data_IF_571994587785
#
_entry.id   IF_571994587785
#
_cell.length_a   1.000
_cell.length_b   1.000
_cell.length_c   1.000
_cell.angle_alpha   90.00
_cell.angle_beta   90.00
_cell.angle_gamma   90.00
#
_symmetry.space_group_name_H-M   'P 1'
#
loop_
_entity.id
_entity.type
_entity.pdbx_description
1 polymer ?
#
# COMPACT_ATOMS: atom_id res chain seq x y z
N UNK A 1 5.77 -0.11 -18.98
CA UNK A 1 5.49 -1.30 -18.03
C UNK A 1 6.93 -1.01 -16.71
N UNK A 2 6.40 -1.42 -15.70
CA UNK A 2 7.55 -0.95 -14.71
C UNK A 2 8.25 -1.70 -14.56
N UNK A 3 9.42 -1.87 -13.97
CA UNK A 3 10.30 -3.26 -13.34
C UNK A 3 9.94 -3.57 -11.99
N UNK A 4 10.55 -4.71 -12.27
CA UNK A 4 9.94 -5.28 -10.92
C UNK A 4 10.81 -4.82 -10.22
N UNK A 5 11.93 -4.07 -10.47
CA UNK A 5 13.07 -3.30 -9.51
C UNK A 5 12.33 -2.48 -8.89
N UNK A 6 11.44 -1.84 -9.64
CA UNK A 6 10.95 -0.36 -9.03
C UNK A 6 9.79 -0.49 -7.92
N UNK A 7 9.23 -1.71 -8.30
CA UNK A 7 8.02 -2.04 -7.61
C UNK A 7 8.79 -2.60 -6.48
N UNK A 8 9.28 -3.63 -6.40
CA UNK A 8 10.49 -3.93 -5.22
C UNK A 8 10.82 -2.61 -4.05
N UNK A 9 11.44 -2.05 -4.86
CA UNK A 9 11.91 -0.55 -4.00
C UNK A 9 10.47 0.19 -3.30
N UNK A 10 9.33 0.42 -4.31
CA UNK A 10 8.41 0.73 -3.73
C UNK A 10 7.96 0.37 -2.34
N UNK A 11 7.60 -0.94 -2.48
CA UNK A 11 6.93 -1.74 -1.22
C UNK A 11 8.16 -1.93 -0.07
N UNK A 12 9.29 -1.50 -0.61
CA UNK A 12 9.98 -1.79 0.55
C UNK A 12 10.16 -0.26 1.33
N UNK A 13 10.00 0.94 0.16
CA UNK A 13 9.52 2.02 1.04
C UNK A 13 8.18 2.22 1.83
N UNK A 14 7.38 1.56 1.04
CA UNK A 14 5.94 1.42 1.65
C UNK A 14 5.77 0.57 3.11
N UNK A 15 6.28 -0.63 3.00
CA UNK A 15 6.63 -1.66 4.18
C UNK A 15 7.55 -0.98 5.23
N UNK A 16 8.72 -0.08 5.31
CA UNK A 16 9.37 0.13 6.10
C UNK A 16 10.35 -0.71 6.61
N UNK A 17 10.51 -1.91 6.04
CA UNK A 17 11.15 -3.43 6.20
C UNK A 17 12.56 -3.33 5.44
N UNK A 18 13.54 -3.42 6.32
CA UNK A 18 14.99 -3.60 5.49
C UNK A 18 15.16 -5.13 4.70
N UNK A 19 15.90 -5.64 3.47
CA UNK A 19 15.97 -6.54 3.04
C UNK A 19 16.03 -7.88 3.44
N UNK A 20 17.12 -7.63 5.00
CA UNK A 20 17.34 -8.77 5.79
C UNK A 20 16.19 -9.30 6.60
N UNK A 21 15.07 -8.35 6.82
CA UNK A 21 13.91 -9.01 7.57
C UNK A 21 13.50 -9.48 6.52
N UNK A 22 12.98 -8.62 5.49
CA UNK A 22 12.11 -9.36 4.52
C UNK A 22 12.37 -10.69 3.75
N UNK A 23 13.83 -10.90 3.79
CA UNK A 23 14.39 -12.60 3.53
C UNK A 23 14.05 -13.29 5.09
N UNK A 24 13.94 -12.75 6.44
CA UNK A 24 13.65 -13.62 7.28
C UNK A 24 12.38 -13.80 7.77
N UNK A 25 11.35 -12.69 7.27
CA UNK A 25 9.76 -12.85 7.59
C UNK A 25 9.38 -13.09 6.46
N UNK A 26 9.57 -13.83 5.48
CA UNK A 26 9.17 -14.23 3.94
C UNK A 26 9.34 -15.27 4.00
N UNK A 27 10.47 -15.79 4.74
CA UNK A 27 11.17 -16.93 4.36
C UNK A 27 12.16 -17.27 3.02
N UNK A 28 12.13 -16.41 2.23
CA UNK A 28 12.56 -16.02 1.10
C UNK A 28 14.53 -16.11 1.22
N UNK A 29 15.01 -16.54 0.36
CA UNK A 29 16.41 -16.94 0.56
C UNK A 29 17.20 -15.16 0.18
N UNK A 30 18.56 -15.20 0.84
CA UNK A 30 18.66 -13.22 0.64
C UNK A 30 19.47 -13.30 -0.70
N UNK A 31 19.85 -14.06 -1.72
CA UNK A 31 20.31 -14.04 -2.54
C UNK A 31 19.25 -13.77 -3.60
N UNK A 32 18.27 -14.40 -3.70
CA UNK A 32 16.99 -14.16 -4.42
C UNK A 32 16.48 -12.49 -4.28
N UNK A 33 16.42 -12.11 -2.70
CA UNK A 33 15.93 -10.87 -2.41
C UNK A 33 17.45 -9.78 -3.37
N UNK A 34 18.12 -9.89 -2.73
CA UNK A 34 19.06 -8.87 -3.41
C UNK A 34 19.36 -9.13 -5.30
N UNK A 35 19.01 -10.34 -5.43
CA UNK A 35 18.41 -10.42 -7.44
C UNK A 35 17.40 -9.60 -7.82
N UNK A 36 15.89 -9.59 -6.93
CA UNK A 36 15.36 -8.33 -7.08
C UNK A 36 15.52 -6.93 -7.16
N UNK A 37 16.37 -6.95 -5.82
CA UNK A 37 17.29 -5.51 -6.17
C UNK A 37 18.58 -4.89 -6.64
N UNK A 38 19.24 -5.23 -7.52
CA UNK A 38 19.92 -5.49 -8.21
C UNK A 38 19.41 -5.52 -10.06
N UNK A 39 17.96 -5.37 -9.98
CA UNK A 39 17.76 -5.89 -11.04
C UNK A 39 17.59 -7.09 -12.28
N UNK A 40 18.62 -8.01 -11.72
CA UNK A 40 19.20 -9.04 -12.50
C UNK A 40 17.84 -10.15 -12.38
N UNK A 41 16.96 -9.95 -11.72
CA UNK A 41 15.21 -10.64 -12.04
C UNK A 41 14.42 -9.63 -12.68
N UNK A 42 13.89 -9.90 -13.94
CA UNK A 42 13.22 -9.47 -14.41
C UNK A 42 11.57 -9.63 -13.86
N UNK A 43 11.35 -10.91 -13.33
CA UNK A 43 9.82 -11.32 -12.94
C UNK A 43 10.12 -12.29 -11.63
N UNK A 44 9.33 -12.29 -10.93
CA UNK A 44 9.11 -12.63 -9.30
C UNK A 44 8.76 -14.06 -9.74
N UNK A 45 9.02 -15.10 -9.27
CA UNK A 45 8.66 -16.23 -9.08
C UNK A 45 7.50 -16.47 -8.58
N UNK A 46 6.60 -17.23 -8.91
CA UNK A 46 5.33 -17.97 -8.00
C UNK A 46 5.36 -18.08 -6.61
N UNK A 47 6.88 -18.73 -6.37
CA UNK A 47 7.20 -19.33 -4.94
C UNK A 47 7.56 -18.78 -4.00
N UNK A 48 8.21 -17.08 -4.71
CA UNK A 48 8.37 -16.19 -4.16
C UNK A 48 7.92 -15.07 -3.56
N UNK A 49 6.40 -14.66 -4.85
CA UNK A 49 5.52 -13.73 -5.13
C UNK A 49 4.62 -13.63 -3.92
N UNK A 50 4.28 -14.73 -3.15
CA UNK A 50 2.84 -14.45 -2.57
C UNK A 50 3.59 -14.15 -0.96
N UNK A 51 4.67 -14.94 -0.39
CA UNK A 51 5.61 -14.52 0.78
C UNK A 51 6.20 -13.20 0.75
N UNK A 52 6.45 -12.82 -0.24
CA UNK A 52 7.52 -11.38 -0.17
C UNK A 52 6.16 -10.18 -0.12
N UNK A 53 4.91 -10.72 -1.09
CA UNK A 53 3.83 -9.66 -0.90
C UNK A 53 3.39 -9.42 0.53
N UNK A 54 2.62 -10.27 0.61
CA UNK A 54 2.60 -10.60 2.67
C UNK A 54 3.22 -9.86 3.20
N UNK A 55 4.59 -9.78 3.30
CA UNK A 55 5.41 -9.64 4.04
C UNK A 55 5.26 -7.66 3.85
N UNK A 56 5.40 -7.72 2.53
CA UNK A 56 5.88 -6.39 1.88
C UNK A 56 4.48 -5.46 2.32
N UNK A 57 3.29 -6.07 2.64
CA UNK A 57 2.04 -5.84 2.49
C UNK A 57 1.45 -4.85 1.92
N UNK A 58 1.88 -5.63 0.58
CA UNK A 58 1.23 -5.27 -0.66
C UNK A 58 0.31 -6.36 -1.22
N UNK A 59 -0.08 -6.42 -2.55
CA UNK A 59 -1.21 -7.06 -3.28
C UNK A 59 0.00 -7.59 -4.49
N UNK A 60 -0.45 -8.96 -4.48
CA UNK A 60 0.88 -10.04 -5.29
C UNK A 60 0.34 -9.68 -6.65
N UNK A 61 -0.98 -9.18 -7.35
CA UNK A 61 -1.29 -9.00 -8.76
C UNK A 61 0.00 -7.70 -8.97
N UNK A 62 -0.36 -6.59 -8.13
CA UNK A 62 0.50 -5.33 -8.73
C UNK A 62 2.05 -5.50 -8.34
N UNK A 63 2.60 -6.74 -7.05
CA UNK A 63 3.94 -6.83 -7.33
C UNK A 63 4.72 -7.76 -8.98
N UNK A 64 3.67 -8.20 -9.02
CA UNK A 64 4.17 -9.02 -10.22
C UNK A 64 3.95 -8.33 -12.06
N UNK A 65 2.80 -7.81 -11.79
CA UNK A 65 2.82 -7.42 -13.01
C UNK A 65 2.85 -5.52 -13.24
N UNK A 66 2.67 -5.00 -11.71
CA UNK A 66 2.07 -3.41 -11.88
C UNK A 66 1.08 -2.69 -12.07
N UNK A 67 0.45 -4.18 -12.30
CA UNK A 67 -1.40 -3.76 -12.30
C UNK A 67 -2.04 -3.77 -11.12
N UNK A 68 -3.33 -2.79 -11.22
CA UNK A 68 -4.11 -2.70 -10.24
C UNK A 68 -3.58 -1.85 -8.98
N UNK A 69 -3.89 -1.84 -7.88
CA UNK A 69 -3.85 -0.80 -6.39
C UNK A 69 -2.53 -2.07 -5.98
N UNK A 70 -1.49 -1.09 -5.53
CA UNK A 70 -0.44 -1.91 -4.96
C UNK A 70 -0.90 -2.32 -3.45
N UNK A 71 -1.56 -1.53 -2.25
CA UNK A 71 -2.13 -1.64 -1.19
C UNK A 71 -2.42 -3.14 -1.14
N UNK A 72 -2.57 -3.79 -0.16
CA UNK A 72 -3.78 -4.58 0.39
C UNK A 72 -4.64 -3.79 1.18
N UNK A 73 -5.44 -3.73 0.66
CA UNK A 73 -6.92 -2.90 1.65
C UNK A 73 -7.12 -3.99 2.56
N UNK A 74 -6.73 -4.94 2.62
CA UNK A 74 -6.94 -5.92 3.74
C UNK A 74 -6.02 -5.97 4.99
N UNK A 75 -4.92 -5.77 4.83
CA UNK A 75 -3.67 -5.62 5.81
C UNK A 75 -3.66 -3.85 5.93
N UNK A 76 -3.90 -3.91 7.57
CA UNK A 76 -2.81 -2.35 8.08
C UNK A 76 -1.80 -1.98 7.99
N UNK A 77 -1.63 -1.05 7.61
CA UNK A 77 -0.65 -0.55 7.57
C UNK A 77 0.03 -0.04 9.15
N UNK A 78 1.37 -0.07 8.89
CA UNK A 78 1.73 0.49 10.83
C UNK A 78 1.40 1.62 11.27
N UNK A 79 0.96 2.56 10.42
CA UNK A 79 0.27 4.27 10.56
C UNK A 79 -1.20 3.79 10.96
N UNK A 80 -1.96 3.16 10.09
CA UNK A 80 -3.53 2.53 10.50
C UNK A 80 -3.49 1.97 11.99
N UNK A 81 -2.55 0.87 11.81
CA UNK A 81 -2.13 -0.28 13.19
C UNK A 81 -2.35 0.85 14.64
N UNK A 82 -1.18 1.60 14.77
CA UNK A 82 -1.36 2.56 15.27
C UNK A 82 -2.58 3.93 15.84
N UNK A 83 -2.80 4.61 14.69
CA UNK A 83 -4.34 4.95 15.10
C UNK A 83 -5.49 4.33 15.74
N UNK A 84 -5.85 3.06 15.12
CA UNK A 84 -6.46 1.91 15.71
C UNK A 84 -6.41 2.02 17.23
N UNK A 85 -4.76 1.84 17.80
CA UNK A 85 -4.31 1.24 18.97
C UNK A 85 -4.21 2.72 19.60
N UNK A 86 -4.35 3.97 19.21
CA UNK A 86 -4.88 5.04 20.03
C UNK A 86 -6.09 5.45 20.30
N UNK A 87 -6.92 5.26 19.00
CA UNK A 87 -8.34 5.75 19.36
C UNK A 87 -8.81 4.68 20.06
N UNK A 88 -8.44 3.28 20.53
CA UNK A 88 -9.45 2.21 21.53
C UNK A 88 -8.98 2.54 22.50
N UNK A 89 -7.95 3.72 22.82
CA UNK A 89 -7.12 4.12 24.07
C UNK A 89 -8.05 5.28 24.90
N UNK A 90 -8.80 5.58 23.73
CA UNK A 90 -9.61 7.29 24.19
C UNK A 90 -11.32 7.25 24.87
N UNK A 91 -11.39 7.53 25.49
CA UNK A 91 -12.73 7.82 26.49
C UNK A 91 -13.98 7.87 24.72
N UNK A 92 -15.54 7.89 25.14
CA UNK A 92 -16.34 8.15 24.38
C UNK A 92 -16.59 9.71 23.71
N UNK A 93 -16.19 10.26 24.31
CA UNK A 93 -16.15 12.03 23.79
C UNK A 93 -15.47 11.92 23.09
N UNK A 94 -14.12 11.39 23.43
CA UNK A 94 -12.90 12.13 22.70
C UNK A 94 -12.86 11.13 21.06
N UNK A 95 -12.79 9.81 20.82
CA UNK A 95 -14.05 9.37 20.10
C UNK A 95 -14.58 9.98 19.44
N UNK A 96 -15.93 10.25 19.86
CA UNK A 96 -16.93 11.05 18.89
C UNK A 96 -16.37 12.23 18.31
N UNK A 97 -15.57 13.30 18.71
CA UNK A 97 -14.90 14.31 18.63
C UNK A 97 -14.07 14.01 17.42
N UNK A 98 -13.44 12.58 17.14
CA UNK A 98 -12.72 12.25 15.97
C UNK A 98 -13.22 11.71 14.99
N UNK A 99 -14.56 11.33 15.05
CA UNK A 99 -15.39 10.68 14.53
C UNK A 99 -15.93 11.30 13.36
N UNK A 100 -16.48 12.98 14.52
CA UNK A 100 -16.74 13.88 13.64
C UNK A 100 -15.59 14.91 12.66
N UNK A 101 -14.56 14.86 13.43
CA UNK A 101 -13.46 15.46 12.53
C UNK A 101 -13.22 14.63 11.44
N UNK A 102 -12.93 13.17 11.08
CA UNK A 102 -12.93 12.16 10.01
C UNK A 102 -14.26 12.75 9.17
N UNK A 103 -15.78 12.56 9.38
CA UNK A 103 -16.36 13.24 8.73
C UNK A 103 -16.61 14.09 8.00
N UNK A 104 -15.91 15.11 8.84
CA UNK A 104 -15.76 17.06 8.22
C UNK A 104 -14.56 16.95 7.10
N UNK A 105 -13.64 16.30 7.11
CA UNK A 105 -12.37 15.66 6.36
C UNK A 105 -12.80 15.31 4.93
N UNK A 106 -13.79 14.59 5.12
CA UNK A 106 -14.32 13.37 4.47
C UNK A 106 -15.20 14.70 3.18
N UNK A 107 -16.10 15.06 3.95
CA UNK A 107 -17.14 16.37 3.36
C UNK A 107 -16.33 16.99 2.77
N UNK A 108 -15.36 17.74 2.97
CA UNK A 108 -14.37 18.69 2.49
C UNK A 108 -13.92 17.55 0.85
N UNK A 109 -13.74 16.92 1.01
CA UNK A 109 -12.58 16.29 0.04
C UNK A 109 -13.86 15.71 -0.88
N UNK A 110 -14.89 15.59 -0.92
CA UNK A 110 -16.12 15.07 -2.26
C UNK A 110 -16.37 16.60 -2.58
N UNK A 111 -16.21 17.80 -1.94
CA UNK A 111 -17.19 18.98 -2.73
C UNK A 111 -16.39 19.36 -4.11
N UNK A 112 -14.79 19.05 -4.00
CA UNK A 112 -14.07 18.96 -5.27
C UNK A 112 -14.19 18.05 -6.87
N UNK A 113 -14.85 17.14 -6.16
CA UNK A 113 -14.69 16.47 -7.22
C UNK A 113 -16.36 15.99 -7.93
N UNK A 114 -17.23 16.79 -8.15
CA UNK A 114 -18.20 16.92 -8.50
C UNK A 114 -18.21 17.64 -10.09
N UNK A 115 -17.44 19.30 -9.52
CA UNK A 115 -17.21 20.27 -10.64
C UNK A 115 -16.29 19.78 -11.35
N UNK A 116 -15.41 18.30 -11.40
CA UNK A 116 -14.09 17.75 -12.53
C UNK A 116 -15.09 16.94 -13.53
N UNK A 117 -16.19 16.23 -12.93
CA UNK A 117 -16.57 15.44 -13.79
C UNK A 117 -18.02 16.23 -15.05
N UNK A 118 -18.52 17.46 -14.41
CA UNK A 118 -19.13 17.81 -15.37
C UNK A 118 -18.39 18.91 -16.37
N UNK A 119 -17.08 18.88 -16.27
CA UNK A 119 -16.24 19.72 -16.84
C UNK A 119 -16.11 19.14 -18.32
N UNK A 120 -15.88 17.55 -18.25
CA UNK A 120 -15.48 16.43 -19.27
C UNK A 120 -16.81 16.37 -19.80
N UNK A 121 -17.81 16.55 -19.91
CA UNK A 121 -19.17 16.35 -20.35
C UNK A 121 -19.88 17.45 -21.44
N UNK A 122 -18.82 18.26 -21.45
CA UNK A 122 -19.31 19.44 -22.44
C UNK A 122 -18.31 19.92 -23.39
N UNK A 123 -17.16 19.12 -23.41
CA UNK A 123 -16.04 19.31 -24.75
C UNK A 123 -16.70 18.43 -26.00
N UNK A 124 -17.43 17.38 -25.66
CA UNK A 124 -18.13 16.49 -26.87
C UNK A 124 -19.96 16.57 -27.33
N UNK A 125 -19.86 17.67 -28.02
CA UNK A 125 -20.89 18.45 -28.95
C UNK A 125 -20.55 19.22 -29.72
#
# INVERSE_FOLDING_TARGET
MTLLLDRIKQAIGYSGLKPSEIAQRSGVSKQAVNGWLSGATKTIRSTHLFPAARTLGVSAEWLSSGKGQMERMDTLTSAESLLIKRYRTLGPKEQGQIDGLIESLQRVNEAPNATRQASLRTKKA
#
